data_IF_681776065176
#
_entry.id   IF_681776065176
#
_cell.length_a   1.000
_cell.length_b   1.000
_cell.length_c   1.000
_cell.angle_alpha   90.00
_cell.angle_beta   90.00
_cell.angle_gamma   90.00
#
_symmetry.space_group_name_H-M   'P 1'
#
loop_
_entity.id
_entity.type
_entity.pdbx_description
1 polymer ?
#
# COMPACT_ATOMS: atom_id res chain seq x y z
N UNK A 1 -9.87 13.44 -3.31
CA UNK A 1 -11.05 13.16 -4.64
C UNK A 1 -10.84 11.52 -5.09
N UNK A 2 -11.82 11.43 -5.24
CA UNK A 2 -12.28 9.62 -6.22
C UNK A 2 -11.45 9.53 -7.28
N UNK A 3 -11.61 10.84 -7.88
CA UNK A 3 -11.16 11.16 -9.60
C UNK A 3 -9.67 11.13 -9.76
N UNK A 4 -8.66 11.07 -8.71
CA UNK A 4 -7.39 10.85 -8.91
C UNK A 4 -6.89 10.03 -8.52
N UNK A 5 -7.82 9.01 -8.51
CA UNK A 5 -7.08 7.70 -7.65
C UNK A 5 -7.52 6.21 -8.88
N UNK A 6 -6.51 6.29 -9.92
CA UNK A 6 -6.26 5.19 -10.93
C UNK A 6 -7.01 4.14 -10.94
N UNK A 7 -7.22 3.52 -9.70
CA UNK A 7 -8.20 2.35 -9.35
C UNK A 7 -9.90 2.52 -9.51
N UNK A 8 -10.07 3.82 -9.08
CA UNK A 8 -11.73 4.46 -9.23
C UNK A 8 -12.07 3.98 -8.26
N UNK A 9 -11.55 3.79 -6.96
CA UNK A 9 -12.30 3.03 -5.89
C UNK A 9 -11.37 3.91 -4.33
N UNK A 10 -11.51 3.52 -2.97
CA UNK A 10 -10.85 3.55 -2.27
C UNK A 10 -10.29 2.41 -1.77
N UNK A 11 -9.29 2.62 -0.98
CA UNK A 11 -8.84 1.52 -0.35
C UNK A 11 -9.42 0.79 0.83
N UNK A 12 -9.29 -0.38 1.15
CA UNK A 12 -10.01 -0.86 1.97
C UNK A 12 -8.81 -1.28 3.23
N UNK A 13 -9.71 -1.28 3.94
CA UNK A 13 -8.85 -1.74 5.86
C UNK A 13 -8.15 -2.94 5.94
N UNK A 14 -8.75 -4.00 4.92
CA UNK A 14 -7.93 -5.21 4.96
C UNK A 14 -6.42 -5.13 3.77
N UNK A 15 -6.73 -3.94 3.06
CA UNK A 15 -5.54 -3.97 1.93
C UNK A 15 -4.61 -3.66 2.93
N UNK A 16 -4.57 -2.53 3.63
CA UNK A 16 -4.07 -2.08 4.98
C UNK A 16 -3.45 -3.14 5.73
N UNK A 17 -4.06 -3.59 6.25
CA UNK A 17 -3.73 -4.67 7.45
C UNK A 17 -3.02 -5.97 6.48
N UNK A 18 -3.37 -6.08 5.56
CA UNK A 18 -2.22 -7.31 4.48
C UNK A 18 -1.14 -6.79 4.18
N UNK A 19 -1.08 -5.73 3.40
CA UNK A 19 0.34 -4.90 3.51
C UNK A 19 1.53 -4.94 4.82
N UNK A 20 0.47 -4.62 5.95
CA UNK A 20 1.20 -4.15 7.20
C UNK A 20 1.88 -5.61 7.69
N UNK A 21 0.87 -6.44 7.61
CA UNK A 21 1.06 -8.42 8.05
C UNK A 21 2.44 -8.58 7.27
N UNK A 22 2.58 -8.46 6.27
CA UNK A 22 3.62 -8.57 4.93
C UNK A 22 4.68 -8.12 5.89
N UNK A 23 4.86 -6.81 6.04
CA UNK A 23 6.08 -6.19 6.09
C UNK A 23 6.22 -6.41 7.62
N UNK A 24 5.59 -6.98 8.44
CA UNK A 24 6.20 -7.64 9.94
C UNK A 24 6.29 -9.33 10.12
N UNK A 25 5.97 -9.85 8.72
CA UNK A 25 6.33 -11.23 8.51
C UNK A 25 7.89 -11.72 7.70
N UNK A 26 8.25 -12.41 8.22
CA UNK A 26 9.31 -13.31 7.61
C UNK A 26 9.56 -13.08 6.13
N UNK A 27 8.56 -12.98 5.32
CA UNK A 27 8.69 -12.84 3.78
C UNK A 27 9.09 -11.48 2.95
N UNK A 28 9.29 -10.72 4.63
CA UNK A 28 9.57 -9.23 4.08
C UNK A 28 11.02 -8.85 5.06
N UNK A 29 11.87 -9.87 4.98
CA UNK A 29 13.04 -10.17 5.72
C UNK A 29 14.06 -9.61 5.25
N UNK A 30 14.11 -8.71 4.49
CA UNK A 30 15.55 -8.14 2.84
C UNK A 30 14.73 -6.98 3.15
N UNK A 31 14.02 -6.44 3.30
CA UNK A 31 13.51 -4.90 2.90
C UNK A 31 13.68 -4.17 4.07
N UNK A 32 14.65 -2.72 4.07
CA UNK A 32 14.41 -2.06 5.12
C UNK A 32 14.50 -0.29 4.45
N UNK A 33 13.70 0.48 4.94
CA UNK A 33 14.20 2.04 4.84
C UNK A 33 13.48 2.14 3.54
N UNK A 34 12.55 1.19 3.20
CA UNK A 34 11.56 1.81 1.99
C UNK A 34 10.10 1.91 2.26
N UNK A 35 9.50 3.03 1.39
CA UNK A 35 8.25 3.07 1.77
C UNK A 35 7.96 2.38 0.55
N UNK A 36 6.40 1.72 0.92
CA UNK A 36 5.35 0.75 0.13
C UNK A 36 4.02 2.00 -0.18
N UNK A 37 3.85 2.38 -1.37
CA UNK A 37 2.76 3.16 -1.71
C UNK A 37 1.63 2.35 -1.80
N UNK A 38 0.02 2.98 -1.02
CA UNK A 38 -0.97 1.77 -1.17
C UNK A 38 -1.92 3.20 -1.27
N UNK A 39 -1.71 4.04 -2.61
CA UNK A 39 -2.59 4.80 -2.41
C UNK A 39 -3.73 4.87 -4.01
N UNK A 40 -3.74 3.58 -4.49
CA UNK A 40 -4.56 3.16 -5.58
C UNK A 40 -3.95 3.71 -6.41
N UNK A 41 -2.40 4.23 -7.36
CA UNK A 41 -1.83 4.64 -8.42
C UNK A 41 -1.84 6.01 -7.96
N UNK A 42 -2.80 7.22 -7.00
CA UNK A 42 -2.56 7.99 -6.71
C UNK A 42 -1.11 8.97 -6.38
N UNK A 43 -0.30 8.56 -6.01
CA UNK A 43 0.76 8.80 -5.46
C UNK A 43 1.64 9.34 -7.12
N UNK A 44 2.03 10.30 -7.43
CA UNK A 44 2.82 10.95 -7.92
C UNK A 44 4.08 11.16 -7.83
N UNK A 45 5.11 10.32 -7.39
CA UNK A 45 6.41 10.59 -7.08
C UNK A 45 7.46 10.10 -8.15
#
# INVERSE_FOLDING_TARGET
MLSKIPMNRFGRLDEVAALAAWLCSADCSFTTGAVFDLSGGRATY
#
